data_IF_019261308395
#
_entry.id   IF_019261308395
#
_cell.length_a   1.000
_cell.length_b   1.000
_cell.length_c   1.000
_cell.angle_alpha   90.00
_cell.angle_beta   90.00
_cell.angle_gamma   90.00
#
_symmetry.space_group_name_H-M   'P 1'
#
loop_
_entity.id
_entity.type
_entity.pdbx_description
1 polymer ?
#
# COMPACT_ATOMS: atom_id res chain seq x y z
N UNK A 1 -1.76 -21.62 -27.74
CA UNK A 1 -3.14 -21.06 -27.56
C UNK A 1 -3.73 -21.76 -26.58
N UNK A 2 -3.92 -20.45 -25.60
CA UNK A 2 -4.34 -20.86 -23.76
C UNK A 2 -5.61 -21.01 -23.99
N UNK A 3 -6.19 -21.78 -22.94
CA UNK A 3 -7.39 -21.97 -22.80
C UNK A 3 -8.57 -20.56 -22.21
N UNK A 4 -9.70 -20.01 -22.76
CA UNK A 4 -10.45 -19.25 -22.81
C UNK A 4 -11.90 -20.06 -21.69
N UNK A 5 -12.33 -19.48 -21.63
CA UNK A 5 -13.56 -19.70 -20.34
C UNK A 5 -14.80 -18.78 -20.04
N UNK A 6 -15.98 -18.90 -20.80
CA UNK A 6 -17.20 -17.81 -20.68
C UNK A 6 -17.98 -18.16 -19.86
N UNK A 7 -18.45 -17.06 -18.56
CA UNK A 7 -19.65 -16.92 -18.17
C UNK A 7 -20.75 -15.88 -17.95
N UNK A 8 -21.69 -16.11 -18.01
CA UNK A 8 -22.95 -15.96 -18.80
C UNK A 8 -23.83 -15.50 -17.49
N UNK A 9 -24.18 -14.51 -17.26
CA UNK A 9 -25.76 -14.19 -16.17
C UNK A 9 -26.84 -13.62 -17.41
N UNK A 10 -27.77 -14.35 -17.18
CA UNK A 10 -29.37 -14.12 -18.09
C UNK A 10 -30.32 -14.34 -17.25
N UNK A 11 -31.34 -13.01 -18.11
CA UNK A 11 -33.10 -13.10 -17.30
C UNK A 11 -33.59 -14.13 -17.20
N UNK A 12 -34.62 -13.51 -16.64
CA UNK A 12 -35.75 -14.64 -16.59
C UNK A 12 -35.92 -15.30 -18.35
N UNK A 13 -35.79 -14.38 -19.26
CA UNK A 13 -36.51 -14.96 -20.48
C UNK A 13 -35.23 -14.82 -21.44
N UNK A 14 -33.88 -15.16 -20.97
CA UNK A 14 -32.76 -15.99 -21.52
C UNK A 14 -32.01 -14.86 -21.73
N UNK A 15 -32.16 -13.47 -22.14
CA UNK A 15 -31.50 -12.28 -22.45
C UNK A 15 -30.23 -12.65 -22.01
N UNK A 16 -28.90 -11.57 -22.16
CA UNK A 16 -27.50 -11.76 -21.49
C UNK A 16 -27.64 -10.71 -20.85
N UNK A 17 -27.31 -10.15 -19.61
CA UNK A 17 -27.39 -9.24 -18.49
C UNK A 17 -25.78 -9.15 -18.57
N UNK A 18 -24.93 -10.12 -18.79
CA UNK A 18 -24.04 -9.83 -18.15
C UNK A 18 -22.98 -10.92 -18.95
N UNK A 19 -21.72 -10.73 -19.43
CA UNK A 19 -20.76 -11.80 -19.71
C UNK A 19 -19.15 -11.30 -19.21
N UNK A 20 -18.86 -12.58 -18.58
CA UNK A 20 -17.12 -12.47 -18.46
C UNK A 20 -16.59 -13.50 -19.27
N UNK A 21 -15.58 -13.15 -20.16
CA UNK A 21 -14.49 -14.24 -20.67
C UNK A 21 -13.35 -13.82 -20.36
N UNK A 22 -12.90 -15.01 -19.99
CA UNK A 22 -11.33 -15.48 -19.41
C UNK A 22 -10.45 -15.99 -20.52
N UNK A 23 -9.57 -15.17 -21.06
CA UNK A 23 -8.40 -16.14 -22.04
C UNK A 23 -7.07 -16.01 -20.86
N UNK A 24 -6.76 -17.56 -20.94
CA UNK A 24 -5.68 -17.67 -20.09
C UNK A 24 -3.62 -17.71 -21.58
N UNK A 25 -2.89 -17.87 -20.65
CA UNK A 25 -1.90 -18.18 -21.24
C UNK A 25 -1.48 -20.09 -21.10
N UNK A 26 -0.69 -20.45 -21.63
CA UNK A 26 -0.65 -21.73 -21.66
C UNK A 26 0.32 -22.47 -20.37
N UNK A 27 0.19 -21.68 -19.44
CA UNK A 27 0.67 -22.05 -17.53
C UNK A 27 -0.80 -21.95 -17.12
N UNK A 28 -2.17 -21.77 -17.72
CA UNK A 28 -3.17 -21.51 -16.81
C UNK A 28 -3.17 -20.28 -16.05
N UNK A 29 -2.33 -19.14 -16.65
CA UNK A 29 -2.27 -17.87 -16.25
C UNK A 29 -3.47 -16.79 -16.68
N UNK A 30 -4.40 -16.17 -16.03
CA UNK A 30 -5.71 -15.39 -16.86
C UNK A 30 -4.52 -14.06 -17.67
N UNK A 31 -4.61 -13.97 -18.63
CA UNK A 31 -3.86 -12.75 -19.41
C UNK A 31 -4.94 -11.58 -19.79
N UNK A 32 -6.38 -11.90 -19.81
CA UNK A 32 -7.18 -11.28 -20.12
C UNK A 32 -8.28 -11.06 -20.10
N UNK A 33 -8.93 -10.54 -19.11
CA UNK A 33 -10.40 -10.23 -18.68
C UNK A 33 -11.55 -9.60 -19.07
N UNK A 34 -12.65 -10.09 -20.19
CA UNK A 34 -13.54 -9.31 -21.08
C UNK A 34 -14.79 -9.41 -19.96
N UNK A 35 -15.48 -8.66 -19.06
CA UNK A 35 -16.69 -7.87 -18.86
C UNK A 35 -17.38 -7.31 -19.69
N UNK A 36 -18.49 -7.87 -20.26
CA UNK A 36 -19.52 -7.03 -20.82
C UNK A 36 -21.15 -6.57 -20.47
N UNK A 37 -21.71 -5.70 -19.63
CA UNK A 37 -22.76 -5.74 -19.49
C UNK A 37 -23.43 -4.11 -20.23
N UNK A 38 -25.08 -4.61 -19.96
CA UNK A 38 -25.47 -3.56 -20.86
C UNK A 38 -24.37 -2.66 -21.75
N UNK A 39 -24.55 -3.23 -22.47
CA UNK A 39 -23.94 -3.33 -24.28
C UNK A 39 -22.51 -2.35 -23.87
N UNK A 40 -21.57 -2.25 -22.55
CA UNK A 40 -20.38 -1.30 -22.55
C UNK A 40 -19.54 -2.95 -22.15
N UNK A 41 -18.41 -3.50 -22.97
CA UNK A 41 -17.31 -4.12 -22.93
C UNK A 41 -16.33 -3.16 -21.86
N UNK A 42 -15.98 -3.76 -20.79
CA UNK A 42 -14.32 -3.43 -20.21
C UNK A 42 -13.71 -4.80 -20.37
N UNK A 43 -12.26 -4.29 -20.41
CA UNK A 43 -11.31 -5.08 -21.18
C UNK A 43 -9.90 -4.71 -19.86
N UNK A 44 -9.18 -5.70 -19.59
CA UNK A 44 -8.30 -5.92 -18.42
C UNK A 44 -7.29 -7.00 -19.01
N UNK A 45 -6.07 -6.37 -19.24
CA UNK A 45 -5.12 -7.50 -19.56
C UNK A 45 -4.02 -7.76 -18.89
N UNK A 46 -2.90 -8.84 -18.74
CA UNK A 46 -1.69 -8.97 -17.67
C UNK A 46 -0.74 -9.54 -18.83
N UNK A 47 0.26 -9.32 -18.70
CA UNK A 47 1.50 -10.19 -18.96
C UNK A 47 2.75 -10.89 -17.72
N UNK A 48 2.88 -11.31 -18.18
CA UNK A 48 3.60 -12.49 -17.18
C UNK A 48 5.43 -12.25 -17.26
N UNK A 49 6.28 -12.41 -16.64
CA UNK A 49 7.58 -12.34 -16.57
C UNK A 49 7.80 -13.96 -16.71
N UNK A 50 9.60 -14.29 -16.15
CA UNK A 50 10.03 -15.75 -16.55
C UNK A 50 9.39 -16.88 -15.26
N UNK A 51 9.41 -15.65 -14.18
CA UNK A 51 9.76 -16.22 -12.79
C UNK A 51 8.14 -16.46 -12.46
N UNK A 52 6.88 -16.09 -13.54
CA UNK A 52 5.62 -16.22 -13.15
C UNK A 52 4.74 -15.18 -12.25
N UNK A 53 5.56 -13.70 -12.00
CA UNK A 53 5.57 -12.58 -11.68
C UNK A 53 4.52 -11.97 -12.76
N UNK A 54 3.85 -10.64 -12.74
CA UNK A 54 3.08 -9.98 -13.45
C UNK A 54 4.04 -9.33 -13.92
N UNK A 55 4.36 -9.16 -15.30
CA UNK A 55 5.27 -7.67 -15.93
C UNK A 55 4.49 -6.93 -15.80
N UNK A 56 3.17 -6.67 -16.95
CA UNK A 56 2.12 -5.65 -16.74
C UNK A 56 0.95 -6.30 -16.76
N UNK A 57 0.12 -5.16 -16.36
CA UNK A 57 -1.36 -5.02 -16.20
C UNK A 57 -1.79 -3.70 -17.17
N UNK A 58 -3.08 -3.55 -17.44
CA UNK A 58 -3.71 -2.73 -18.05
C UNK A 58 -5.20 -2.80 -17.63
N UNK A 59 -5.46 -1.97 -17.07
CA UNK A 59 -7.04 -1.85 -16.16
C UNK A 59 -8.14 -1.42 -17.04
N UNK A 60 -9.08 -1.79 -16.57
CA UNK A 60 -10.32 -1.02 -17.88
C UNK A 60 -10.66 0.09 -18.09
N UNK A 61 -10.24 0.87 -17.79
CA UNK A 61 -9.99 2.37 -18.01
C UNK A 61 -8.56 2.62 -19.14
N UNK A 62 -7.67 1.47 -19.31
CA UNK A 62 -6.87 1.61 -20.09
C UNK A 62 -5.29 2.40 -19.27
N UNK A 63 -5.49 2.47 -18.34
CA UNK A 63 -4.33 2.60 -17.66
C UNK A 63 -3.15 1.50 -17.64
N UNK A 64 -2.13 1.44 -17.78
CA UNK A 64 -1.16 0.11 -18.15
C UNK A 64 -0.13 0.69 -16.78
N UNK A 65 0.47 -0.35 -15.84
CA UNK A 65 1.29 -0.22 -15.22
C UNK A 65 2.17 -1.50 -15.61
N UNK A 66 3.17 -1.03 -15.18
CA UNK A 66 4.98 -2.07 -15.12
C UNK A 66 5.10 -2.35 -13.67
N UNK A 67 5.73 -3.31 -13.81
CA UNK A 67 6.08 -3.81 -12.29
C UNK A 67 7.58 -4.25 -12.28
N UNK A 68 8.56 -4.08 -11.35
CA UNK A 68 9.95 -4.75 -10.98
C UNK A 68 10.01 -5.28 -9.89
N UNK A 69 10.41 -6.73 -10.12
CA UNK A 69 10.62 -6.92 -8.57
C UNK A 69 12.21 -7.53 -7.61
N UNK A 70 12.36 -7.52 -6.51
CA UNK A 70 13.33 -7.72 -6.08
C UNK A 70 13.26 -9.77 -5.78
N UNK A 71 14.53 -9.91 -6.03
CA UNK A 71 15.07 -11.56 -5.48
C UNK A 71 13.64 -12.10 -4.60
N UNK A 72 12.87 -11.93 -3.86
CA UNK A 72 12.01 -12.49 -3.45
C UNK A 72 10.98 -12.04 -3.92
N UNK A 73 10.61 -11.43 -4.85
CA UNK A 73 9.45 -11.14 -5.79
C UNK A 73 8.59 -9.91 -4.85
N UNK A 74 9.34 -8.99 -4.21
CA UNK A 74 8.17 -7.71 -3.80
C UNK A 74 8.65 -6.63 -5.13
N UNK A 75 7.33 -6.03 -5.08
CA UNK A 75 7.39 -4.83 -6.23
C UNK A 75 8.20 -3.94 -5.30
N UNK A 76 9.61 -3.78 -5.72
CA UNK A 76 10.45 -2.43 -5.83
C UNK A 76 10.55 -1.28 -7.01
N UNK A 77 9.23 -1.32 -7.81
CA UNK A 77 9.06 -0.24 -9.00
C UNK A 77 7.59 -0.70 -9.05
N UNK A 78 6.98 0.05 -9.56
CA UNK A 78 5.47 0.55 -10.23
C UNK A 78 5.65 1.60 -11.62
N UNK A 79 5.25 1.38 -12.63
CA UNK A 79 5.20 2.46 -13.55
C UNK A 79 3.91 2.27 -14.17
N UNK A 80 3.11 3.74 -13.80
CA UNK A 80 1.81 3.52 -14.14
C UNK A 80 1.71 5.11 -15.30
N UNK A 81 1.12 4.42 -16.21
CA UNK A 81 1.02 5.32 -17.32
C UNK A 81 -0.31 5.45 -18.09
N UNK A 82 -0.73 6.47 -17.46
CA UNK A 82 -1.71 7.16 -18.10
C UNK A 82 -1.81 8.60 -19.21
N UNK A 83 -2.65 8.87 -20.18
CA UNK A 83 -2.84 9.88 -21.06
C UNK A 83 -1.57 10.76 -21.30
N UNK A 84 -0.59 9.75 -21.69
CA UNK A 84 0.68 10.34 -21.86
C UNK A 84 1.75 10.78 -20.90
N UNK A 85 1.28 10.53 -19.72
CA UNK A 85 1.99 10.85 -18.32
C UNK A 85 2.03 9.53 -17.50
N UNK A 86 3.72 9.39 -16.97
CA UNK A 86 4.17 8.13 -16.51
C UNK A 86 4.08 8.76 -14.71
N UNK A 87 3.68 8.18 -14.09
CA UNK A 87 4.04 7.77 -12.97
C UNK A 87 4.87 6.92 -12.05
N UNK A 88 6.15 7.31 -11.46
CA UNK A 88 7.01 6.18 -10.82
C UNK A 88 6.84 6.10 -9.38
N UNK A 89 6.39 5.32 -9.11
CA UNK A 89 6.71 4.47 -7.82
C UNK A 89 7.50 3.63 -7.61
N UNK A 90 8.86 3.75 -6.73
CA UNK A 90 9.75 3.20 -6.62
C UNK A 90 9.57 2.53 -5.08
N UNK A 91 9.50 1.52 -4.56
CA UNK A 91 9.74 1.00 -3.19
C UNK A 91 10.99 0.37 -2.31
N UNK A 92 11.90 0.91 -2.18
CA UNK A 92 13.10 -0.08 -1.20
C UNK A 92 12.91 -0.50 0.45
N UNK A 93 13.26 -1.48 0.45
CA UNK A 93 13.71 -2.37 1.93
C UNK A 93 14.99 -2.18 2.70
N UNK A 94 15.27 -1.69 3.83
CA UNK A 94 15.79 -2.12 4.63
C UNK A 94 15.78 -1.95 6.20
N UNK A 95 16.79 -1.94 7.07
CA UNK A 95 16.75 -1.99 8.29
C UNK A 95 17.31 -0.36 8.86
N UNK A 96 16.84 0.11 9.75
CA UNK A 96 17.18 1.67 10.59
C UNK A 96 16.79 1.10 11.85
N UNK A 97 18.26 1.72 12.88
CA UNK A 97 17.99 2.11 14.21
C UNK A 97 16.92 3.24 14.39
N UNK A 98 16.42 3.52 15.37
CA UNK A 98 15.53 4.25 15.57
C UNK A 98 15.27 4.68 17.36
N UNK A 99 15.13 6.06 17.13
CA UNK A 99 14.33 6.78 18.71
C UNK A 99 13.14 7.27 18.69
N UNK A 100 11.68 6.11 18.96
CA UNK A 100 10.47 6.40 19.00
C UNK A 100 9.87 7.22 20.11
N UNK A 101 9.12 7.92 19.87
CA UNK A 101 8.22 8.35 21.27
C UNK A 101 7.07 7.65 21.64
N UNK A 102 7.40 8.09 23.00
CA UNK A 102 6.17 7.11 23.79
C UNK A 102 5.42 8.23 24.57
N UNK A 103 4.49 7.50 25.48
CA UNK A 103 3.80 8.69 26.47
C UNK A 103 4.89 8.81 27.67
N UNK A 104 5.96 7.70 27.77
CA UNK A 104 6.93 8.24 28.62
C UNK A 104 8.20 8.76 28.52
N UNK A 105 8.13 9.37 27.25
CA UNK A 105 9.90 9.84 26.26
C UNK A 105 9.87 9.18 25.33
N UNK A 106 11.22 8.63 25.14
CA UNK A 106 11.40 7.97 23.96
C UNK A 106 12.26 6.49 24.33
N UNK A 107 12.28 5.73 23.12
CA UNK A 107 12.76 4.41 23.43
C UNK A 107 13.58 3.97 22.01
N UNK A 108 14.75 3.30 22.51
CA UNK A 108 15.27 3.33 21.50
C UNK A 108 15.03 1.95 20.75
N UNK A 109 14.81 2.25 19.35
CA UNK A 109 14.46 0.55 18.44
C UNK A 109 15.61 0.07 17.66
N UNK A 110 16.35 -0.68 17.91
CA UNK A 110 17.24 -1.18 17.06
C UNK A 110 16.46 -2.20 15.66
N UNK A 111 17.59 -2.77 14.29
CA UNK A 111 17.02 -3.51 13.44
C UNK A 111 15.25 -3.38 13.04
N UNK A 112 15.07 -1.70 13.14
CA UNK A 112 13.37 -1.76 12.62
C UNK A 112 13.46 -2.30 11.45
N UNK A 113 12.65 -2.84 10.54
CA UNK A 113 12.65 -3.03 9.20
C UNK A 113 11.34 -1.95 8.41
N UNK A 114 12.40 -1.39 7.35
CA UNK A 114 11.75 -0.44 7.15
C UNK A 114 11.46 0.05 5.59
N UNK A 115 10.64 0.30 5.14
CA UNK A 115 9.98 0.36 3.87
C UNK A 115 9.64 2.06 3.20
N UNK A 116 10.94 2.39 2.35
CA UNK A 116 10.15 3.36 1.63
C UNK A 116 9.62 3.64 0.33
N UNK A 117 8.70 4.31 0.03
CA UNK A 117 7.93 4.62 -1.11
C UNK A 117 8.37 6.05 -1.64
N UNK A 118 9.03 6.03 -2.68
CA UNK A 118 9.29 7.49 -3.90
C UNK A 118 7.84 7.62 -4.60
N UNK A 119 7.47 8.46 -4.79
CA UNK A 119 6.92 8.94 -6.51
C UNK A 119 7.24 10.25 -7.09
N UNK A 120 7.69 9.05 -8.30
CA UNK A 120 8.57 10.55 -9.21
C UNK A 120 9.91 11.05 -8.89
N UNK A 121 10.38 10.09 -7.86
CA UNK A 121 11.35 10.65 -7.07
C UNK A 121 11.78 10.90 -5.76
N UNK A 122 10.51 11.46 -4.78
CA UNK A 122 10.22 12.02 -4.00
C UNK A 122 9.66 11.04 -3.24
N UNK A 123 10.55 11.26 -1.53
CA UNK A 123 9.77 10.02 -0.77
C UNK A 123 8.12 10.55 -0.42
N UNK A 124 7.21 9.91 -0.83
CA UNK A 124 5.74 9.68 -0.24
C UNK A 124 4.98 8.95 1.14
N UNK A 125 5.95 8.03 1.18
CA UNK A 125 5.70 7.28 2.41
C UNK A 125 6.93 6.81 2.90
N UNK A 126 7.01 6.23 4.28
CA UNK A 126 7.80 5.83 5.00
C UNK A 126 7.52 5.03 6.06
N UNK A 127 7.79 3.34 6.59
CA UNK A 127 7.02 3.04 7.73
C UNK A 127 8.22 2.43 8.15
N UNK A 128 8.64 2.33 9.34
CA UNK A 128 9.17 1.63 10.65
C UNK A 128 8.74 0.50 11.58
N UNK A 129 8.86 -0.64 10.99
CA UNK A 129 8.36 -1.49 11.79
C UNK A 129 8.86 -2.91 12.58
N UNK A 130 8.47 -2.93 13.74
CA UNK A 130 9.44 -3.53 14.90
C UNK A 130 9.26 -5.37 14.43
N UNK A 131 9.87 -6.11 15.42
CA UNK A 131 10.20 -7.59 15.46
C UNK A 131 8.71 -8.60 15.34
N UNK A 132 8.03 -7.27 16.06
CA UNK A 132 6.56 -7.34 16.58
C UNK A 132 5.28 -7.70 14.70
N UNK A 133 6.29 -6.74 14.44
CA UNK A 133 5.41 -6.58 12.87
C UNK A 133 4.16 -5.21 13.19
N UNK A 134 4.95 -4.52 14.32
CA UNK A 134 4.36 -3.46 14.42
C UNK A 134 4.83 -1.91 13.97
N UNK A 135 3.93 -1.55 12.90
CA UNK A 135 4.71 -0.11 12.20
C UNK A 135 4.41 0.86 13.54
N UNK A 136 5.65 1.36 14.13
CA UNK A 136 6.23 2.07 15.24
C UNK A 136 6.75 3.50 15.26
N UNK A 137 6.91 3.78 13.68
CA UNK A 137 7.13 5.50 13.13
C UNK A 137 6.46 4.98 11.69
N UNK A 138 5.40 6.01 10.94
CA UNK A 138 5.11 6.57 9.91
C UNK A 138 5.54 7.68 9.34
N UNK A 139 5.87 8.13 8.20
CA UNK A 139 5.50 9.09 7.48
C UNK A 139 4.82 9.44 6.13
N UNK A 140 4.11 10.29 6.15
CA UNK A 140 3.44 9.92 5.10
C UNK A 140 2.49 11.62 4.84
N UNK A 141 2.42 12.44 3.56
CA UNK A 141 2.03 13.79 2.99
C UNK A 141 2.86 14.89 3.60
N UNK A 142 4.34 14.30 3.83
CA UNK A 142 4.95 15.07 4.82
C UNK A 142 5.37 15.27 6.32
N UNK A 143 4.31 14.47 7.05
CA UNK A 143 4.57 14.45 8.07
C UNK A 143 5.06 13.37 8.83
N UNK A 144 5.75 12.78 10.33
CA UNK A 144 6.15 11.97 10.92
C UNK A 144 5.07 11.78 11.91
N UNK A 145 4.78 10.07 12.18
CA UNK A 145 4.10 10.11 13.07
C UNK A 145 4.62 8.76 14.01
N UNK A 146 4.39 8.87 14.95
CA UNK A 146 4.82 7.69 16.04
C UNK A 146 3.90 7.44 16.81
N UNK A 147 3.37 5.59 16.97
CA UNK A 147 2.49 4.79 17.19
C UNK A 147 3.05 4.20 18.33
N UNK A 148 2.57 4.49 19.45
CA UNK A 148 2.69 4.01 20.79
C UNK A 148 1.70 2.71 20.72
N UNK A 149 2.06 1.63 20.90
CA UNK A 149 1.59 0.23 21.66
C UNK A 149 1.48 -0.50 23.19
N UNK A 150 0.30 -1.24 23.49
CA UNK A 150 0.48 -1.83 24.52
C UNK A 150 1.51 -2.85 24.34
N UNK A 151 1.71 -3.72 25.69
CA UNK A 151 2.88 -4.69 25.43
C UNK A 151 1.94 -6.11 24.74
N UNK A 152 0.50 -6.49 24.21
CA UNK A 152 -0.31 -7.23 24.01
C UNK A 152 -0.45 -6.73 22.44
N UNK A 153 0.62 -5.34 22.00
CA UNK A 153 0.05 -5.27 20.55
C UNK A 153 -1.02 -3.68 20.05
N UNK A 154 -1.69 -3.41 21.29
CA UNK A 154 -2.49 -2.95 20.71
C UNK A 154 -1.95 -1.76 20.54
N UNK A 155 -2.39 -0.26 19.83
CA UNK A 155 -2.28 1.01 19.62
C UNK A 155 -3.51 1.76 20.53
N UNK A 156 -2.59 2.36 21.12
CA UNK A 156 -3.19 3.26 22.49
C UNK A 156 -2.99 4.84 22.19
N UNK A 157 -2.09 4.95 21.46
CA UNK A 157 -1.58 6.59 20.66
C UNK A 157 -0.85 6.66 19.50
N UNK A 158 -1.02 8.07 18.97
CA UNK A 158 -0.48 8.91 17.80
C UNK A 158 -0.03 9.90 18.43
N UNK A 159 1.20 9.78 18.03
CA UNK A 159 2.37 11.10 18.32
C UNK A 159 2.63 11.78 17.00
N UNK A 160 2.18 12.79 16.63
CA UNK A 160 2.55 13.63 15.28
C UNK A 160 3.51 14.82 15.67
N UNK A 161 4.52 14.62 14.92
CA UNK A 161 5.88 15.20 15.26
C UNK A 161 6.22 16.42 13.89
N UNK A 162 5.13 16.59 13.13
CA UNK A 162 5.29 17.23 12.12
C UNK A 162 6.38 16.70 10.61
N UNK A 163 7.67 17.82 10.54
CA UNK A 163 8.28 17.17 9.48
C UNK A 163 9.37 16.58 9.41
N UNK A 164 9.94 16.58 10.84
CA UNK A 164 10.78 16.48 11.51
C UNK A 164 10.51 15.15 12.48
N UNK A 165 11.43 14.23 12.74
CA UNK A 165 11.50 13.01 13.53
C UNK A 165 11.64 13.41 14.98
N UNK A 166 12.30 14.62 15.44
CA UNK A 166 11.98 15.20 16.61
C UNK A 166 11.19 16.12 17.04
N UNK A 167 10.24 16.35 16.14
CA UNK A 167 9.39 17.15 16.07
C UNK A 167 9.54 19.27 15.66
N UNK A 168 8.89 19.53 15.37
CA UNK A 168 8.99 21.26 14.78
C UNK A 168 8.58 22.03 15.52
N UNK A 169 8.14 21.60 16.59
CA UNK A 169 7.44 22.75 17.55
C UNK A 169 6.04 23.13 17.23
N UNK A 170 5.41 21.75 16.66
CA UNK A 170 3.69 21.47 16.57
C UNK A 170 3.85 19.97 16.72
N UNK A 171 3.67 19.16 18.43
CA UNK A 171 3.38 17.63 18.48
C UNK A 171 1.75 17.94 18.79
N UNK A 172 0.92 16.99 17.89
CA UNK A 172 -0.30 16.41 18.07
C UNK A 172 -0.50 15.03 18.61
N UNK A 173 -0.71 14.75 20.15
CA UNK A 173 -1.12 13.82 20.49
C UNK A 173 -2.79 13.04 20.46
N UNK A 174 -2.65 12.00 19.93
CA UNK A 174 -4.26 11.09 19.92
C UNK A 174 -4.28 10.37 21.01
N UNK A 175 -5.36 9.89 21.96
CA UNK A 175 -5.31 8.70 22.44
C UNK A 175 -6.76 7.84 22.31
N UNK A 176 -6.58 6.78 22.38
CA UNK A 176 -7.64 5.60 21.97
C UNK A 176 -8.02 4.70 23.08
N UNK A 177 -8.98 4.16 22.99
CA UNK A 177 -9.60 3.50 23.96
C UNK A 177 -9.34 1.93 23.41
N UNK A 178 -9.65 0.71 24.50
CA UNK A 178 -9.29 -0.37 24.13
C UNK A 178 -10.00 -1.20 22.90
N UNK A 179 -11.26 -0.44 22.93
CA UNK A 179 -11.87 -0.76 21.31
C UNK A 179 -11.20 0.05 20.02
N UNK A 180 -10.15 0.98 19.96
CA UNK A 180 -9.62 1.69 19.04
C UNK A 180 -10.18 3.14 18.66
N UNK A 181 -11.15 3.36 20.05
CA UNK A 181 -11.93 5.27 19.41
C UNK A 181 -11.38 5.46 20.26
N UNK A 182 -10.98 7.19 19.08
CA UNK A 182 -10.01 8.23 19.80
C UNK A 182 -10.73 8.61 21.42
N UNK A 183 -10.18 8.62 22.55
CA UNK A 183 -10.63 9.44 23.77
C UNK A 183 -10.12 10.90 24.05
N UNK A 184 -9.27 11.16 23.59
CA UNK A 184 -8.07 12.26 23.82
C UNK A 184 -7.31 12.89 22.38
N UNK A 185 -7.36 14.48 22.20
CA UNK A 185 -6.66 15.02 21.38
C UNK A 185 -5.87 15.98 21.90
N UNK A 186 -4.50 16.70 22.08
CA UNK A 186 -3.98 17.20 22.71
C UNK A 186 -3.11 17.79 21.64
N UNK A 187 -3.24 19.17 21.71
CA UNK A 187 -1.84 20.03 20.71
C UNK A 187 -1.17 20.52 21.27
N UNK A 188 0.40 20.49 21.20
CA UNK A 188 1.47 20.61 21.69
C UNK A 188 1.57 20.19 23.18
N UNK A 189 1.21 18.91 23.54
CA UNK A 189 1.66 18.34 24.54
C UNK A 189 3.32 18.63 25.36
N UNK A 190 3.18 18.97 26.49
CA UNK A 190 4.63 18.90 26.73
C UNK A 190 4.85 17.35 27.15
N UNK A 191 5.97 16.43 25.71
CA UNK A 191 6.60 15.70 25.93
C UNK A 191 7.50 15.58 26.64
N UNK A 192 7.55 15.66 28.30
CA UNK A 192 8.99 14.80 29.13
C UNK A 192 10.46 13.90 28.22
N UNK A 193 11.61 14.65 27.92
CA UNK A 193 12.76 14.38 27.48
C UNK A 193 13.11 13.25 28.33
#
# INVERSE_FOLDING_TARGET
MGRETENTSKDRKGNILSSTETSYDFMGRAIQTKVTSDGVTQTESKTYDDNGTVATETSASGVKTAYQYDSVNRVVKATESADGTDTVTETSYGYEDAQIHTLNGMKDYQDLSVQTTKTNGRVSEKSWTDAAGQTVRSFSHGLYTDHVFTSDGKEIATISLGTKTSGDGKIALQLYDKEGKQTAAIQNPEITK
#
